data_IF_942405643619
#
_entry.id   IF_942405643619
#
_cell.length_a   1.000
_cell.length_b   1.000
_cell.length_c   1.000
_cell.angle_alpha   90.00
_cell.angle_beta   90.00
_cell.angle_gamma   90.00
#
_symmetry.space_group_name_H-M   'P 1'
#
loop_
_entity.id
_entity.type
_entity.pdbx_description
1 polymer ?
#
# COMPACT_ATOMS: atom_id res chain seq x y z
N UNK A 1 9.51 7.97 20.82
CA UNK A 1 8.74 7.51 20.29
C UNK A 1 8.51 5.90 20.16
N UNK A 2 7.67 5.52 21.17
CA UNK A 2 8.06 4.13 21.45
C UNK A 2 7.41 3.13 19.91
N UNK A 3 6.32 3.41 19.33
CA UNK A 3 6.09 3.06 18.06
C UNK A 3 7.37 2.91 16.82
N UNK A 4 8.13 3.77 16.61
CA UNK A 4 9.23 3.29 15.79
C UNK A 4 10.37 2.16 15.80
N UNK A 5 10.86 2.22 17.53
CA UNK A 5 11.02 1.02 18.02
C UNK A 5 10.75 -0.34 17.99
N UNK A 6 9.54 -0.29 18.27
CA UNK A 6 8.46 -1.49 18.06
C UNK A 6 8.49 -1.85 16.54
N UNK A 7 8.53 -1.02 15.62
CA UNK A 7 8.32 -1.56 14.50
C UNK A 7 9.57 -1.88 13.69
N UNK A 8 10.69 -1.10 14.01
CA UNK A 8 12.45 -1.87 14.02
C UNK A 8 12.76 -3.21 14.59
N UNK A 9 12.00 -3.31 15.78
CA UNK A 9 12.09 -4.63 16.23
C UNK A 9 11.39 -5.96 15.58
N UNK A 10 9.87 -5.61 15.27
CA UNK A 10 9.40 -6.61 14.49
C UNK A 10 9.94 -6.67 12.79
N UNK A 11 10.45 -5.86 12.30
CA UNK A 11 11.20 -5.96 10.89
C UNK A 11 12.65 -6.68 11.18
N UNK A 12 13.40 -6.87 12.01
CA UNK A 12 14.68 -7.11 12.12
C UNK A 12 14.64 -8.74 11.80
N UNK A 13 13.92 -9.45 11.61
CA UNK A 13 13.81 -10.98 11.39
C UNK A 13 13.11 -11.20 10.03
N UNK A 14 12.63 -10.14 9.52
CA UNK A 14 12.29 -10.13 8.06
C UNK A 14 12.51 -9.26 7.01
N UNK A 15 13.59 -8.38 7.09
CA UNK A 15 15.14 -7.74 6.77
C UNK A 15 16.29 -8.47 6.25
N UNK A 16 16.76 -8.53 5.14
CA UNK A 16 17.67 -9.22 4.83
C UNK A 16 19.06 -7.35 5.03
N UNK A 17 20.13 -7.97 5.56
CA UNK A 17 21.27 -6.84 5.32
C UNK A 17 21.57 -6.45 4.13
N UNK A 18 20.75 -5.00 3.85
CA UNK A 18 21.44 -4.02 2.77
C UNK A 18 21.89 -3.20 2.96
N UNK A 19 23.40 -3.84 3.21
CA UNK A 19 24.33 -3.07 3.31
C UNK A 19 25.17 -1.95 2.11
N UNK A 20 26.00 -0.64 2.77
CA UNK A 20 26.47 0.03 1.16
C UNK A 20 27.71 -0.78 1.15
N UNK A 21 28.02 -0.75 0.15
CA UNK A 21 29.44 -1.02 -0.62
C UNK A 21 31.20 -1.06 -0.07
N UNK A 22 30.65 0.16 1.30
CA UNK A 22 31.99 0.35 2.57
C UNK A 22 31.24 0.07 3.63
N UNK A 23 30.07 -0.57 4.01
CA UNK A 23 29.99 -1.05 5.20
C UNK A 23 30.24 -2.55 5.35
N UNK A 24 30.76 -2.77 6.47
CA UNK A 24 31.06 -4.27 6.49
C UNK A 24 29.68 -5.27 6.65
N UNK A 25 29.25 -5.92 5.81
CA UNK A 25 28.18 -7.22 6.07
C UNK A 25 28.10 -7.37 7.62
N UNK A 26 26.75 -7.54 8.35
CA UNK A 26 26.58 -8.09 9.46
C UNK A 26 25.37 -8.78 9.58
N UNK A 27 25.31 -10.22 10.51
CA UNK A 27 24.45 -11.15 10.71
C UNK A 27 23.27 -10.94 11.45
N UNK A 28 23.76 -10.40 12.73
CA UNK A 28 23.00 -9.84 13.65
C UNK A 28 22.87 -8.24 13.38
N UNK A 29 21.58 -7.73 12.97
CA UNK A 29 21.17 -6.68 12.14
C UNK A 29 21.04 -5.20 13.35
N UNK A 30 21.93 -4.40 13.95
CA UNK A 30 21.41 -2.95 14.81
C UNK A 30 20.36 -2.88 14.40
N UNK A 31 19.14 -1.79 15.19
CA UNK A 31 18.19 -1.44 14.93
C UNK A 31 18.37 -0.02 13.85
N UNK A 32 19.58 0.59 13.59
CA UNK A 32 19.73 1.47 12.63
C UNK A 32 20.26 0.75 11.46
N UNK A 33 20.83 -0.41 11.94
CA UNK A 33 20.40 -1.37 10.14
C UNK A 33 19.65 -2.01 9.69
N UNK A 34 18.47 -2.36 10.78
CA UNK A 34 16.95 -2.75 10.08
C UNK A 34 16.41 -1.25 9.63
N UNK A 35 16.47 -0.01 10.35
CA UNK A 35 15.91 1.01 9.64
C UNK A 35 16.54 0.98 8.19
N UNK A 36 17.75 1.03 8.06
CA UNK A 36 18.35 1.35 6.53
C UNK A 36 17.96 0.10 5.63
N UNK A 37 17.77 -1.23 6.03
CA UNK A 37 16.84 -1.99 4.97
C UNK A 37 15.69 -2.18 4.68
N UNK A 38 14.73 -1.29 5.94
CA UNK A 38 13.12 -1.04 6.10
C UNK A 38 12.34 -0.72 4.65
N UNK A 39 13.27 0.10 4.04
CA UNK A 39 12.40 0.58 2.17
C UNK A 39 12.62 -0.70 1.50
N UNK A 40 13.13 -1.34 1.81
CA UNK A 40 13.32 -2.63 0.55
C UNK A 40 12.26 -3.67 1.09
N UNK A 41 11.60 -3.50 2.43
CA UNK A 41 10.41 -4.30 2.96
C UNK A 41 9.02 -3.53 2.84
N UNK A 42 9.65 -2.38 2.53
CA UNK A 42 8.00 -1.55 2.17
C UNK A 42 7.49 -1.50 1.11
N UNK A 43 8.95 -1.74 0.16
CA UNK A 43 8.67 -2.07 -1.73
C UNK A 43 7.93 -3.05 -1.50
N UNK A 44 8.66 -4.46 -0.85
CA UNK A 44 7.90 -6.00 -1.08
C UNK A 44 6.37 -5.59 -0.81
N UNK A 45 6.40 -5.13 0.51
CA UNK A 45 4.65 -5.01 1.39
C UNK A 45 4.04 -4.43 0.16
N UNK A 46 4.40 -3.49 -0.46
CA UNK A 46 3.65 -2.48 -1.35
C UNK A 46 2.52 -1.17 -0.61
N UNK A 47 2.50 -0.94 -1.43
CA UNK A 47 0.86 0.40 -1.11
C UNK A 47 -0.39 -0.76 -0.72
N UNK A 48 -0.83 0.18 0.51
CA UNK A 48 -2.37 -0.78 0.84
C UNK A 48 -3.51 -0.04 0.27
N UNK A 49 -2.78 1.57 -0.14
CA UNK A 49 -3.51 2.41 -0.82
C UNK A 49 -4.26 1.83 -2.10
N UNK A 50 -5.85 2.42 -2.32
CA UNK A 50 -6.29 2.04 -3.14
C UNK A 50 -5.72 2.93 -4.60
N UNK A 51 -6.04 2.44 -6.14
CA UNK A 51 -4.97 3.32 -7.23
C UNK A 51 -6.30 4.40 -7.21
N UNK A 52 -6.06 5.75 -7.47
CA UNK A 52 -6.19 6.86 -7.42
C UNK A 52 -7.30 7.06 -8.24
N UNK A 53 -8.90 7.80 -7.92
CA UNK A 53 -9.95 7.17 -9.06
C UNK A 53 -9.62 8.48 -10.33
N UNK A 54 -9.86 7.93 -10.97
CA UNK A 54 -9.87 8.68 -12.68
C UNK A 54 -10.52 9.77 -12.53
N UNK A 55 -9.91 10.78 -13.21
CA UNK A 55 -10.18 12.19 -13.12
C UNK A 55 -10.96 12.57 -14.26
N UNK A 56 -12.25 12.54 -14.61
CA UNK A 56 -13.52 12.70 -15.49
C UNK A 56 -14.87 13.11 -15.31
N UNK A 57 -16.05 13.15 -16.12
CA UNK A 57 -16.87 13.76 -16.21
C UNK A 57 -17.44 12.54 -15.41
N UNK A 58 -18.45 12.10 -14.09
CA UNK A 58 -18.81 11.31 -13.67
C UNK A 58 -19.91 10.30 -14.94
N UNK A 59 -19.84 9.17 -15.25
CA UNK A 59 -20.96 8.33 -15.86
C UNK A 59 -22.42 8.95 -15.93
N UNK A 60 -22.71 9.79 -17.10
CA UNK A 60 -23.61 10.44 -17.08
C UNK A 60 -25.34 9.79 -16.67
N UNK A 61 -26.03 10.15 -15.73
CA UNK A 61 -26.98 9.26 -15.59
C UNK A 61 -28.04 8.47 -16.37
N UNK A 62 -28.06 7.12 -15.87
CA UNK A 62 -28.14 5.91 -17.39
C UNK A 62 -29.99 6.92 -17.65
N UNK A 63 -30.03 6.61 -18.62
CA UNK A 63 -31.44 7.24 -19.18
C UNK A 63 -32.19 6.11 -18.74
N UNK A 64 -33.46 6.75 -17.81
CA UNK A 64 -34.23 5.75 -17.45
C UNK A 64 -34.98 5.38 -18.89
N UNK A 65 -34.92 3.81 -18.59
CA UNK A 65 -35.70 3.11 -19.69
C UNK A 65 -37.31 3.41 -19.20
N UNK A 66 -37.98 4.32 -20.26
CA UNK A 66 -38.73 4.60 -20.40
C UNK A 66 -40.11 2.88 -20.96
N UNK A 67 -40.01 1.90 -19.86
CA UNK A 67 -40.81 0.35 -19.70
C UNK A 67 -42.31 1.08 -19.19
N UNK A 68 -43.08 1.17 -20.51
CA UNK A 68 -44.46 0.72 -20.36
C UNK A 68 -45.25 1.25 -19.43
N UNK A 69 -46.11 2.37 -19.08
CA UNK A 69 -46.75 2.53 -18.46
C UNK A 69 -48.58 3.14 -19.20
N UNK A 70 -48.34 2.02 -20.17
CA UNK A 70 -49.33 2.99 -20.94
C UNK A 70 -50.64 1.55 -21.83
N UNK A 71 -50.62 0.29 -20.89
CA UNK A 71 -51.51 -0.83 -21.58
C UNK A 71 -52.93 -1.21 -20.18
N UNK A 72 -53.24 -0.41 -19.05
CA UNK A 72 -53.97 -1.03 -18.34
C UNK A 72 -54.81 0.36 -18.09
N UNK A 73 -55.52 0.22 -18.58
CA UNK A 73 -56.79 1.67 -18.33
C UNK A 73 -57.82 1.27 -19.34
N UNK A 74 -58.42 0.79 -19.54
CA UNK A 74 -59.78 0.32 -20.37
C UNK A 74 -60.91 0.38 -19.45
#
# INVERSE_FOLDING_TARGET
MPLMTWQLWLAKDLVADYHLPWQKPQTLLTPERVAQSLFSLLIEIGSPAQPPKTRGKSPGWEKAERGTSELEGR
#
